data_IF_549387882503
#
_entry.id   IF_549387882503
#
_cell.length_a   1.000
_cell.length_b   1.000
_cell.length_c   1.000
_cell.angle_alpha   90.00
_cell.angle_beta   90.00
_cell.angle_gamma   90.00
#
_symmetry.space_group_name_H-M   'P 1'
#
loop_
_entity.id
_entity.type
_entity.pdbx_description
1 polymer ?
#
# COMPACT_ATOMS: atom_id res chain seq x y z
N UNK A 1 -43.87 -52.53 9.04
CA UNK A 1 -44.29 -51.30 9.03
C UNK A 1 -43.21 -50.17 10.22
N UNK A 2 -42.39 -49.80 9.18
CA UNK A 2 -41.32 -48.84 9.60
C UNK A 2 -41.26 -47.14 8.79
N UNK A 3 -41.54 -46.90 9.89
CA UNK A 3 -41.25 -44.95 9.89
C UNK A 3 -40.54 -44.34 9.04
N UNK A 4 -40.96 -43.92 8.12
CA UNK A 4 -40.45 -42.14 7.72
C UNK A 4 -40.21 -41.40 8.68
N UNK A 5 -39.02 -41.03 9.42
CA UNK A 5 -38.76 -39.94 10.17
C UNK A 5 -38.71 -38.59 8.78
N UNK A 6 -39.10 -37.69 9.20
CA UNK A 6 -39.29 -36.52 8.35
C UNK A 6 -38.15 -35.38 8.88
N UNK A 7 -37.41 -35.42 8.24
CA UNK A 7 -36.12 -34.70 8.38
C UNK A 7 -36.90 -33.09 8.48
N UNK A 8 -36.65 -32.72 9.48
CA UNK A 8 -36.88 -31.24 9.90
C UNK A 8 -36.08 -30.28 8.71
N UNK A 9 -36.34 -29.62 8.10
CA UNK A 9 -35.33 -28.85 7.07
C UNK A 9 -35.43 -27.44 7.22
N UNK A 10 -36.37 -27.27 8.35
CA UNK A 10 -36.31 -25.96 8.82
C UNK A 10 -35.68 -25.61 10.14
N UNK A 11 -34.95 -24.13 10.18
CA UNK A 11 -33.97 -23.67 11.26
C UNK A 11 -34.81 -23.72 12.85
N UNK A 12 -34.21 -23.66 13.48
CA UNK A 12 -35.21 -23.27 14.87
C UNK A 12 -35.21 -22.03 15.30
N UNK A 13 -36.56 -21.55 15.81
CA UNK A 13 -36.49 -20.18 16.44
C UNK A 13 -35.24 -20.14 17.10
N UNK A 14 -34.94 -18.70 16.87
CA UNK A 14 -33.57 -18.06 17.81
C UNK A 14 -32.35 -18.76 17.13
N UNK A 15 -32.44 -20.06 16.26
CA UNK A 15 -30.85 -20.44 16.26
C UNK A 15 -30.90 -20.36 14.98
N UNK A 16 -29.54 -19.32 14.65
CA UNK A 16 -29.06 -19.32 13.41
C UNK A 16 -28.29 -21.07 12.71
N UNK A 17 -28.51 -21.38 11.49
CA UNK A 17 -28.17 -22.24 11.18
C UNK A 17 -26.28 -22.18 10.66
N UNK A 18 -25.93 -21.26 10.73
CA UNK A 18 -24.59 -21.00 10.66
C UNK A 18 -24.18 -20.33 12.11
N UNK A 19 -24.28 -20.81 13.35
CA UNK A 19 -23.69 -19.98 14.60
C UNK A 19 -22.38 -18.93 14.14
N UNK A 20 -21.01 -19.16 13.59
CA UNK A 20 -20.06 -18.61 13.84
C UNK A 20 -19.89 -18.02 12.21
N UNK A 21 -21.52 -17.58 12.13
CA UNK A 21 -21.61 -16.77 11.17
C UNK A 21 -20.58 -17.55 9.48
N UNK A 22 -20.76 -15.72 8.60
CA UNK A 22 -20.11 -16.20 7.35
C UNK A 22 -18.38 -16.11 7.39
N UNK A 23 -17.38 -17.14 6.72
CA UNK A 23 -16.03 -17.03 7.30
C UNK A 23 -15.62 -15.37 6.85
N UNK A 24 -14.80 -15.27 7.67
CA UNK A 24 -14.01 -13.93 7.51
C UNK A 24 -13.41 -14.03 5.96
N UNK A 25 -13.37 -12.77 5.60
CA UNK A 25 -13.16 -12.70 4.11
C UNK A 25 -13.45 -13.47 3.19
N UNK A 26 -14.55 -13.95 3.31
CA UNK A 26 -15.05 -14.74 2.34
C UNK A 26 -16.28 -13.50 1.25
N UNK A 27 -16.04 -13.86 -0.01
CA UNK A 27 -16.34 -12.64 -1.33
C UNK A 27 -17.93 -13.24 -1.27
N UNK A 28 -18.69 -12.47 -2.13
CA UNK A 28 -19.89 -13.11 -2.50
C UNK A 28 -19.66 -13.08 -4.05
N UNK A 29 -20.88 -14.19 -4.31
CA UNK A 29 -20.23 -15.02 -5.92
C UNK A 29 -20.27 -13.87 -6.59
N UNK A 30 -21.93 -13.16 -6.06
CA UNK A 30 -21.84 -11.36 -7.05
C UNK A 30 -20.72 -10.70 -7.39
N UNK A 31 -19.89 -10.30 -5.98
CA UNK A 31 -18.87 -9.45 -5.43
C UNK A 31 -18.08 -10.03 -7.06
N UNK A 32 -17.66 -11.56 -6.84
CA UNK A 32 -16.58 -11.87 -7.48
C UNK A 32 -16.30 -12.09 -8.96
N UNK A 33 -18.09 -11.82 -9.98
CA UNK A 33 -18.26 -12.08 -11.03
C UNK A 33 -18.09 -10.22 -11.21
N UNK A 34 -18.64 -9.48 -10.33
CA UNK A 34 -18.25 -8.03 -10.87
C UNK A 34 -17.00 -7.40 -10.49
N UNK A 35 -15.90 -8.29 -9.64
CA UNK A 35 -14.49 -7.78 -10.37
C UNK A 35 -13.67 -8.35 -11.04
N UNK A 36 -14.33 -9.43 -11.76
CA UNK A 36 -14.14 -10.09 -13.32
C UNK A 36 -14.73 -9.52 -14.96
N UNK A 37 -16.04 -9.01 -14.21
CA UNK A 37 -16.18 -7.96 -14.93
C UNK A 37 -15.83 -6.83 -15.30
N UNK A 38 -15.39 -6.17 -14.29
CA UNK A 38 -14.49 -5.15 -13.81
C UNK A 38 -13.43 -4.59 -14.72
N UNK A 39 -12.32 -6.37 -14.10
CA UNK A 39 -11.01 -6.20 -14.69
C UNK A 39 -10.66 -6.40 -16.49
N UNK A 40 -11.87 -7.27 -16.89
CA UNK A 40 -11.97 -6.90 -18.61
C UNK A 40 -13.01 -5.94 -19.32
N UNK A 41 -13.53 -5.14 -18.61
CA UNK A 41 -14.01 -3.68 -18.94
C UNK A 41 -13.53 -2.88 -18.24
N UNK A 42 -12.30 -2.80 -17.74
CA UNK A 42 -11.69 -1.54 -17.45
C UNK A 42 -11.22 -1.00 -18.85
N UNK A 43 -10.75 -1.21 -19.52
CA UNK A 43 -10.16 -0.28 -20.62
C UNK A 43 -11.35 0.00 -21.20
N UNK A 44 -11.99 -0.20 -22.19
CA UNK A 44 -13.31 0.15 -22.29
C UNK A 44 -13.97 1.18 -21.73
N UNK A 45 -14.39 1.20 -20.38
CA UNK A 45 -15.01 2.24 -19.99
C UNK A 45 -14.32 3.50 -19.65
N UNK A 46 -13.06 3.18 -19.04
CA UNK A 46 -11.53 4.44 -19.14
C UNK A 46 -11.92 5.04 -20.95
N UNK A 47 -11.79 4.56 -21.97
CA UNK A 47 -11.69 4.76 -23.07
C UNK A 47 -13.30 5.76 -23.50
N UNK A 48 -14.51 5.13 -23.40
CA UNK A 48 -16.09 5.81 -22.87
C UNK A 48 -16.07 7.01 -21.92
N UNK A 49 -15.26 7.07 -21.21
CA UNK A 49 -15.63 8.18 -19.93
C UNK A 49 -14.69 8.95 -20.54
N UNK A 50 -13.67 8.69 -21.25
CA UNK A 50 -12.64 9.66 -21.73
C UNK A 50 -13.31 10.85 -22.90
N UNK A 51 -14.14 9.95 -24.06
CA UNK A 51 -15.16 10.78 -25.18
C UNK A 51 -16.28 11.29 -24.02
N UNK A 52 -17.26 10.79 -23.29
CA UNK A 52 -17.92 11.51 -22.38
C UNK A 52 -17.40 12.63 -22.05
N UNK A 53 -16.20 13.01 -21.29
CA UNK A 53 -15.72 13.60 -21.09
C UNK A 53 -15.41 15.27 -22.27
N UNK A 54 -15.17 14.63 -23.15
CA UNK A 54 -15.03 15.44 -23.74
C UNK A 54 -16.12 16.06 -24.85
N UNK A 55 -17.09 15.14 -24.36
CA UNK A 55 -18.43 15.44 -25.08
C UNK A 55 -19.26 16.40 -24.73
N UNK A 56 -18.42 16.79 -23.21
CA UNK A 56 -19.04 17.79 -22.06
C UNK A 56 -19.79 17.11 -21.05
N UNK A 57 -19.22 15.75 -20.63
CA UNK A 57 -19.76 15.36 -19.50
C UNK A 57 -19.06 15.47 -18.34
N UNK A 58 -19.37 16.47 -17.38
CA UNK A 58 -18.76 16.99 -16.15
C UNK A 58 -18.34 16.25 -15.09
N UNK A 59 -19.40 15.09 -15.31
CA UNK A 59 -18.59 13.79 -14.33
C UNK A 59 -17.67 13.26 -14.60
N UNK A 60 -17.75 12.77 -16.13
CA UNK A 60 -16.73 12.22 -16.72
C UNK A 60 -15.33 12.58 -16.48
N UNK A 61 -15.33 14.54 -16.90
CA UNK A 61 -14.15 15.13 -16.65
C UNK A 61 -13.71 15.14 -15.31
N UNK A 62 -14.73 15.77 -14.41
CA UNK A 62 -14.48 15.18 -12.88
C UNK A 62 -13.38 14.16 -12.37
N UNK A 63 -13.61 13.24 -12.55
CA UNK A 63 -13.70 12.05 -12.56
C UNK A 63 -11.81 11.73 -12.98
N UNK A 64 -11.63 12.02 -14.34
CA UNK A 64 -10.40 12.24 -14.98
C UNK A 64 -9.52 13.47 -14.41
N UNK A 65 -10.36 14.78 -14.32
CA UNK A 65 -9.79 15.78 -13.58
C UNK A 65 -9.30 15.60 -12.34
N UNK A 66 -9.59 15.03 -11.28
CA UNK A 66 -9.21 14.74 -10.02
C UNK A 66 -8.28 13.47 -9.73
N UNK A 67 -7.68 12.73 -10.76
CA UNK A 67 -7.27 11.93 -10.77
C UNK A 67 -5.63 12.40 -12.06
N UNK A 68 -6.06 13.51 -12.71
CA UNK A 68 -4.68 13.81 -13.32
C UNK A 68 -4.32 15.61 -12.75
N UNK A 69 -4.95 15.89 -12.09
CA UNK A 69 -5.06 17.04 -11.19
C UNK A 69 -5.69 17.21 -9.18
N UNK A 70 -5.23 16.31 -8.78
CA UNK A 70 -3.92 16.08 -8.01
C UNK A 70 -3.03 14.86 -8.51
N UNK A 71 -1.52 15.12 -8.07
CA UNK A 71 -0.93 14.55 -8.46
C UNK A 71 -1.25 13.13 -7.34
N UNK A 72 -1.33 11.72 -8.52
CA UNK A 72 -1.56 10.87 -7.77
C UNK A 72 -0.98 10.16 -6.73
N UNK A 73 -1.12 9.75 -4.96
CA UNK A 73 -0.68 9.45 -3.80
C UNK A 73 -0.29 8.26 -4.03
N UNK A 74 1.07 7.64 -4.30
CA UNK A 74 1.86 6.89 -4.53
C UNK A 74 2.16 6.77 -6.27
N UNK A 75 2.51 7.85 -6.16
CA UNK A 75 2.81 7.41 -7.99
C UNK A 75 4.62 7.20 -7.75
N UNK A 76 4.76 6.67 -9.15
CA UNK A 76 6.28 5.81 -8.83
C UNK A 76 7.06 7.21 -9.03
N UNK A 77 8.26 7.78 -8.58
CA UNK A 77 9.02 8.85 -8.58
C UNK A 77 10.18 8.50 -8.94
N UNK A 78 10.70 9.11 -9.62
CA UNK A 78 12.46 8.45 -10.17
C UNK A 78 13.18 9.49 -9.29
N UNK A 79 14.04 9.24 -8.55
CA UNK A 79 14.87 9.98 -7.94
C UNK A 79 16.55 9.80 -7.80
N UNK A 80 17.45 10.14 -7.68
CA UNK A 80 18.44 10.14 -7.27
C UNK A 80 18.91 10.14 -6.13
N UNK A 81 19.44 8.69 -6.02
CA UNK A 81 19.98 9.10 -4.45
C UNK A 81 21.21 8.66 -4.13
N UNK A 82 22.36 9.26 -3.26
CA UNK A 82 23.44 8.95 -2.94
C UNK A 82 23.36 7.78 -2.07
N UNK A 83 24.63 7.23 -2.62
CA UNK A 83 24.97 5.56 -1.63
C UNK A 83 25.23 6.13 -0.42
N UNK A 84 24.45 5.28 0.40
CA UNK A 84 24.49 5.45 1.67
C UNK A 84 25.24 4.13 2.06
N UNK A 85 26.13 4.23 2.99
CA UNK A 85 27.53 3.19 3.19
C UNK A 85 27.23 2.97 4.40
N UNK A 86 27.28 4.00 5.27
CA UNK A 86 27.73 4.55 6.60
C UNK A 86 26.75 5.50 7.43
N UNK A 87 26.53 5.60 8.61
CA UNK A 87 25.14 6.89 9.25
C UNK A 87 25.89 7.69 9.40
N UNK A 88 26.80 8.51 8.88
CA UNK A 88 27.20 9.91 8.49
C UNK A 88 27.19 9.99 6.78
N UNK A 89 26.56 9.45 6.26
CA UNK A 89 26.30 9.58 5.25
C UNK A 89 24.95 10.44 4.99
N UNK A 90 24.43 10.56 5.74
CA UNK A 90 22.60 10.90 5.98
C UNK A 90 22.73 12.48 5.33
N UNK A 91 24.00 13.02 5.91
CA UNK A 91 23.28 14.31 5.79
C UNK A 91 23.24 14.90 3.87
N UNK A 92 24.69 13.94 3.67
CA UNK A 92 24.61 14.36 2.34
C UNK A 92 23.55 13.69 1.25
N UNK A 93 22.57 12.58 1.69
CA UNK A 93 21.53 12.09 1.56
C UNK A 93 20.57 12.97 1.35
N UNK A 94 20.07 13.37 2.33
CA UNK A 94 19.07 14.54 2.85
C UNK A 94 19.50 15.72 2.09
N UNK A 95 20.29 16.39 1.89
CA UNK A 95 21.17 17.23 0.96
C UNK A 95 21.03 17.33 -0.21
N UNK A 96 21.06 16.12 -1.13
CA UNK A 96 20.57 15.73 -2.51
C UNK A 96 18.92 15.33 -2.54
N UNK A 97 18.38 15.14 -1.65
CA UNK A 97 16.52 14.57 -1.50
C UNK A 97 16.36 16.55 -1.72
N UNK A 98 16.62 17.41 -0.87
CA UNK A 98 16.44 18.52 -0.51
C UNK A 98 16.82 19.26 -2.11
N UNK A 99 17.85 19.54 -3.16
CA UNK A 99 17.59 19.92 -4.05
C UNK A 99 16.70 19.26 -5.56
N UNK A 100 16.47 18.31 -5.19
CA UNK A 100 15.41 17.31 -6.47
C UNK A 100 14.29 18.55 -6.02
N UNK A 101 13.54 18.22 -4.27
CA UNK A 101 12.49 18.79 -4.33
C UNK A 101 12.61 20.66 -4.30
N UNK A 102 13.41 21.14 -4.54
CA UNK A 102 13.84 22.35 -4.68
C UNK A 102 13.87 22.34 -6.09
N UNK A 103 14.44 21.94 -7.06
CA UNK A 103 14.09 21.54 -8.29
C UNK A 103 12.92 21.17 -9.19
N UNK A 104 11.84 20.91 -8.38
CA UNK A 104 10.53 20.40 -8.40
C UNK A 104 10.33 19.40 -9.14
N UNK A 105 11.27 18.19 -8.91
CA UNK A 105 11.35 16.94 -9.96
C UNK A 105 10.51 16.09 -8.36
N UNK A 106 10.66 16.27 -6.96
CA UNK A 106 9.92 15.88 -6.22
C UNK A 106 9.07 16.73 -5.59
N UNK A 107 7.65 16.36 -4.86
CA UNK A 107 6.77 17.32 -4.35
C UNK A 107 7.44 16.98 -2.70
N UNK A 108 6.93 18.03 -1.94
CA UNK A 108 7.12 18.45 -0.68
C UNK A 108 6.93 17.10 0.37
N UNK A 109 5.90 16.11 -0.01
CA UNK A 109 5.38 14.94 0.52
C UNK A 109 6.64 14.09 0.21
N UNK A 110 6.66 14.11 -0.92
CA UNK A 110 7.54 12.42 -1.56
C UNK A 110 8.77 12.90 -0.65
N UNK A 111 9.39 14.38 -0.77
CA UNK A 111 11.07 14.40 -0.15
C UNK A 111 11.08 13.81 1.37
N UNK A 112 9.72 14.08 1.91
CA UNK A 112 9.45 13.49 3.45
C UNK A 112 9.47 12.61 3.56
N UNK A 113 8.49 11.93 2.86
CA UNK A 113 8.48 10.24 3.06
C UNK A 113 10.21 9.60 2.30
N UNK A 114 11.04 9.87 1.62
CA UNK A 114 12.39 9.70 1.10
C UNK A 114 13.44 9.87 2.49
N UNK A 115 13.14 11.30 3.06
CA UNK A 115 14.07 11.47 4.50
C UNK A 115 13.83 10.67 4.91
N UNK A 116 12.28 10.14 5.09
CA UNK A 116 11.65 8.84 6.92
C UNK A 116 12.14 7.98 6.30
N UNK A 117 12.47 7.49 4.81
CA UNK A 117 13.66 6.17 4.45
C UNK A 117 14.77 6.05 5.09
N UNK A 118 15.32 7.50 4.94
CA UNK A 118 16.78 7.37 5.22
C UNK A 118 17.15 7.63 6.86
N UNK A 119 16.08 7.80 7.14
CA UNK A 119 16.56 7.50 8.91
C UNK A 119 16.30 6.69 8.96
N UNK A 120 15.05 6.01 8.61
CA UNK A 120 14.97 4.28 8.86
C UNK A 120 16.69 3.28 8.18
N UNK A 121 16.88 3.59 7.68
CA UNK A 121 17.97 3.06 6.90
C UNK A 121 19.48 3.19 8.05
N UNK A 122 19.61 4.74 8.51
CA UNK A 122 20.76 5.38 9.31
C UNK A 122 20.45 4.51 10.28
N UNK A 123 18.99 4.68 11.19
CA UNK A 123 19.15 3.48 12.38
C UNK A 123 19.13 1.94 12.27
N UNK A 124 19.01 1.54 11.27
CA UNK A 124 19.52 0.11 10.80
C UNK A 124 21.17 -0.19 11.16
N UNK A 125 21.72 0.98 10.49
CA UNK A 125 23.44 0.77 10.25
C UNK A 125 23.90 1.09 11.89
N UNK A 126 23.18 2.44 12.30
CA UNK A 126 23.96 2.22 13.38
C UNK A 126 23.49 1.24 14.82
N UNK A 127 22.49 0.57 14.27
CA UNK A 127 22.37 -0.71 15.16
C UNK A 127 23.26 -1.35 15.13
N UNK A 128 23.31 -1.95 13.97
CA UNK A 128 24.61 -3.07 13.29
C UNK A 128 25.70 -2.95 13.72
N UNK A 129 26.46 -1.23 13.65
CA UNK A 129 28.05 -0.92 14.35
C UNK A 129 27.89 -1.05 15.54
N UNK A 130 26.57 -0.32 16.57
CA UNK A 130 26.71 -0.10 18.19
C UNK A 130 26.96 -2.04 18.59
N UNK A 131 25.89 -3.09 17.71
CA UNK A 131 25.87 -4.31 18.50
C UNK A 131 27.27 -5.09 18.19
N UNK A 132 28.26 -4.80 17.05
CA UNK A 132 29.54 -4.98 16.54
C UNK A 132 30.25 -4.33 17.72
N UNK A 133 30.34 -3.31 17.67
CA UNK A 133 31.13 -2.45 18.85
C UNK A 133 31.06 -3.41 20.36
N UNK A 134 29.67 -3.40 20.62
CA UNK A 134 29.59 -3.93 21.70
C UNK A 134 30.04 -5.17 22.16
N UNK A 135 29.70 -6.27 21.40
CA UNK A 135 30.25 -7.59 21.27
C UNK A 135 32.03 -7.46 21.45
N UNK A 136 32.30 -6.91 20.61
CA UNK A 136 34.15 -6.89 20.30
C UNK A 136 34.75 -6.11 21.77
N UNK A 137 33.78 -5.39 22.63
CA UNK A 137 33.86 -5.28 23.84
C UNK A 137 33.90 -6.06 25.23
N UNK A 138 32.58 -6.71 24.94
CA UNK A 138 32.38 -8.10 25.91
C UNK A 138 33.44 -8.57 25.59
N UNK A 139 34.11 -9.43 24.29
CA UNK A 139 34.93 -10.51 24.26
C UNK A 139 36.38 -9.72 24.65
N UNK A 140 36.56 -8.43 24.74
CA UNK A 140 38.02 -7.78 25.06
C UNK A 140 38.00 -7.63 26.68
N UNK A 141 36.64 -7.56 27.53
CA UNK A 141 36.53 -7.57 28.80
C UNK A 141 35.88 -9.18 29.70
N UNK A 142 36.20 -10.00 28.13
CA UNK A 142 36.04 -11.69 28.89
C UNK A 142 34.30 -11.24 29.67
N UNK A 143 33.49 -11.11 29.16
CA UNK A 143 31.69 -10.95 29.37
C UNK A 143 31.70 -11.92 28.63
N UNK A 144 32.21 -12.66 27.32
CA UNK A 144 31.53 -14.10 27.10
C UNK A 144 32.72 -15.12 26.81
#
# INVERSE_FOLDING_TARGET
>A
MAGEGSRRTQFQPGQSGNPKGRPPGSRSRKLAVLDNLGEQSAEAILVATIDGAKCGDTSAARAILDRVWPARKGARVAFDLPEMARAGDLAAAISGVNRQVAAGVLSLEEGALVVGLLDAQRKALETGELVARIAALEERIGLK
#
